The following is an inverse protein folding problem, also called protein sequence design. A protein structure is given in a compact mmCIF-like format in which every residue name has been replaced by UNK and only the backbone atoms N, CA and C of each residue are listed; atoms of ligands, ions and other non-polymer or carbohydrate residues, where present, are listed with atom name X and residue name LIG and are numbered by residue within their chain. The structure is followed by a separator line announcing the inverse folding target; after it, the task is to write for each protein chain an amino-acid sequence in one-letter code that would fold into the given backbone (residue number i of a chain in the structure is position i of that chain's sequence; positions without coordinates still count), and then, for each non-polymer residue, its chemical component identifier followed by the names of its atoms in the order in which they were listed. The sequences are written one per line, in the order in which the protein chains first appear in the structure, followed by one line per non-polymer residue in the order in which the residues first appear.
data_IF_585850849329
#
_entry.id   IF_585850849329
#
_cell.length_a   1.000
_cell.length_b   1.000
_cell.length_c   1.000
_cell.angle_alpha   90.00
_cell.angle_beta   90.00
_cell.angle_gamma   90.00
#
_symmetry.space_group_name_H-M   'P 1'
#
loop_
_entity.id
_entity.type
_entity.pdbx_description
1 polymer ?
#
# COMPACT_ATOMS: atom_id res chain seq x y z
N UNK A 1 -7.40 -8.88 22.36
CA UNK A 1 -7.72 -10.08 22.21
C UNK A 1 -6.76 -10.93 21.06
N UNK A 2 -6.70 -11.85 21.18
CA UNK A 2 -5.61 -12.97 20.84
C UNK A 2 -6.41 -13.52 20.00
N UNK A 3 -5.47 -12.61 18.00
CA UNK A 3 -6.56 -13.39 16.63
C UNK A 3 -6.21 -14.83 16.77
N UNK A 4 -7.29 -16.00 16.16
CA UNK A 4 -7.91 -16.86 16.19
C UNK A 4 -6.22 -17.51 15.28
N UNK A 5 -5.24 -18.04 15.60
CA UNK A 5 -4.54 -19.06 14.81
C UNK A 5 -4.69 -19.32 13.49
N UNK A 6 -5.97 -20.08 13.40
CA UNK A 6 -6.36 -20.36 11.98
C UNK A 6 -6.79 -19.07 11.10
N UNK A 7 -7.55 -18.02 11.44
CA UNK A 7 -7.53 -16.90 10.81
C UNK A 7 -6.33 -16.02 10.37
N UNK A 8 -5.46 -16.65 11.52
CA UNK A 8 -4.02 -15.39 11.23
C UNK A 8 -3.41 -16.47 10.04
N UNK A 9 -2.99 -17.76 9.62
CA UNK A 9 -3.01 -18.44 9.42
C UNK A 9 -3.94 -18.80 7.87
N UNK A 10 -4.27 -17.82 7.69
CA UNK A 10 -5.57 -17.97 5.89
C UNK A 10 -5.15 -16.63 5.63
N UNK A 11 -5.27 -15.55 6.46
CA UNK A 11 -4.89 -14.73 5.92
C UNK A 11 -3.21 -14.25 5.16
N UNK A 12 -2.05 -15.38 6.07
CA UNK A 12 -0.91 -15.40 5.11
C UNK A 12 -0.90 -15.76 4.68
N UNK A 13 -1.50 -16.57 3.59
CA UNK A 13 -1.87 -17.91 2.99
C UNK A 13 -2.56 -17.28 1.73
N UNK A 14 -3.37 -16.35 2.15
CA UNK A 14 -4.64 -15.38 1.15
C UNK A 14 -3.59 -13.97 0.65
N UNK A 15 -2.60 -13.57 1.39
CA UNK A 15 -1.84 -12.55 0.78
C UNK A 15 -0.31 -13.23 0.29
N UNK A 16 -0.23 -13.95 0.86
CA UNK A 16 1.24 -14.84 -0.51
C UNK A 16 0.41 -14.85 -2.01
N UNK A 17 -0.55 -15.87 -1.65
CA UNK A 17 -1.29 -16.11 -3.19
C UNK A 17 -1.69 -14.62 -3.96
N UNK A 18 -2.45 -13.74 -3.04
CA UNK A 18 -2.51 -12.06 -3.89
C UNK A 18 -1.39 -11.56 -4.39
N UNK A 19 0.24 -11.80 -3.81
CA UNK A 19 1.14 -10.89 -3.60
C UNK A 19 1.94 -11.48 -5.50
N UNK A 20 1.28 -13.05 -5.49
CA UNK A 20 2.08 -14.16 -6.58
C UNK A 20 1.31 -13.56 -7.73
N UNK A 21 -0.28 -13.35 -7.56
CA UNK A 21 -1.09 -13.14 -8.66
C UNK A 21 -0.94 -11.73 -9.30
N UNK A 22 -0.87 -10.75 -8.18
CA UNK A 22 -0.69 -9.38 -8.51
C UNK A 22 1.08 -9.07 -9.35
N UNK A 23 2.17 -10.11 -9.01
CA UNK A 23 2.83 -9.76 -9.72
C UNK A 23 3.14 -10.69 -11.20
N UNK A 24 2.31 -11.52 -11.34
CA UNK A 24 2.70 -12.52 -12.66
C UNK A 24 1.64 -12.13 -13.42
N UNK A 25 0.18 -11.83 -13.07
CA UNK A 25 -0.82 -11.70 -13.94
C UNK A 25 -1.47 -10.42 -13.47
N UNK A 26 -0.95 -9.65 -12.98
CA UNK A 26 -1.51 -8.34 -12.84
C UNK A 26 -2.77 -7.93 -12.39
N UNK A 27 -3.24 -7.26 -11.54
CA UNK A 27 -4.28 -6.83 -10.74
C UNK A 27 -5.98 -7.04 -11.71
N UNK A 28 -5.81 -7.06 -12.65
CA UNK A 28 -7.17 -7.25 -13.88
C UNK A 28 -7.78 -9.17 -13.25
N UNK A 29 -6.64 -9.70 -13.32
CA UNK A 29 -7.04 -11.19 -12.95
C UNK A 29 -7.33 -11.17 -11.06
N UNK A 30 -7.55 -10.59 -10.25
CA UNK A 30 -7.63 -10.39 -9.21
C UNK A 30 -9.39 -10.58 -9.09
N UNK A 31 -9.43 -11.98 -8.70
CA UNK A 31 -10.83 -12.58 -8.27
C UNK A 31 -10.70 -12.94 -7.03
N UNK A 32 -11.95 -13.50 -6.36
CA UNK A 32 -11.27 -14.16 -5.48
C UNK A 32 -11.52 -15.59 -5.48
N UNK A 33 -12.25 -15.79 -6.72
CA UNK A 33 -11.87 -17.47 -7.12
C UNK A 33 -10.16 -17.87 -7.92
N UNK A 34 -9.63 -17.14 -8.41
CA UNK A 34 -8.19 -17.08 -8.87
C UNK A 34 -7.56 -16.80 -7.26
N UNK A 35 -7.50 -16.29 -6.34
CA UNK A 35 -6.92 -16.04 -4.79
C UNK A 35 -7.32 -17.24 -4.83
N UNK A 36 -8.53 -17.83 -4.24
CA UNK A 36 -8.71 -19.06 -3.77
C UNK A 36 -8.26 -20.35 -4.05
N UNK A 37 -7.96 -20.24 -5.39
CA UNK A 37 -7.87 -21.69 -6.49
C UNK A 37 -6.18 -21.17 -5.98
N UNK A 38 -5.03 -20.02 -6.16
CA UNK A 38 -3.57 -20.09 -5.62
C UNK A 38 -3.21 -19.97 -3.88
N UNK A 39 -4.72 -19.87 -3.24
CA UNK A 39 -4.18 -20.42 -1.99
C UNK A 39 -4.56 -21.54 -1.40
N UNK A 40 -5.26 -22.42 -2.00
CA UNK A 40 -5.55 -24.12 -2.20
C UNK A 40 -6.82 -23.62 -0.85
N UNK A 41 -7.25 -22.55 -1.18
CA UNK A 41 -8.60 -22.67 -0.03
C UNK A 41 -10.18 -22.64 -0.73
N UNK A 42 -11.14 -22.22 0.04
CA UNK A 42 -12.87 -22.63 -0.10
C UNK A 42 -12.79 -21.09 -0.82
N UNK A 43 -13.53 -20.90 -1.60
CA UNK A 43 -13.99 -19.15 -2.19
C UNK A 43 -14.86 -18.76 -0.99
N UNK A 44 -15.85 -20.11 0.00
CA UNK A 44 -16.81 -19.70 0.75
C UNK A 44 -15.83 -18.79 2.13
N UNK A 45 -14.29 -19.22 2.00
CA UNK A 45 -13.46 -19.26 3.26
C UNK A 45 -13.41 -17.31 2.91
N UNK A 46 -12.50 -16.88 1.80
CA UNK A 46 -12.22 -15.82 1.54
C UNK A 46 -14.14 -14.94 2.00
N UNK A 47 -15.00 -14.90 1.13
CA UNK A 47 -16.30 -14.33 1.43
C UNK A 47 -16.33 -14.36 3.37
N UNK A 48 -15.90 -15.10 3.93
CA UNK A 48 -16.13 -14.96 5.60
C UNK A 48 -15.34 -14.27 5.96
N UNK A 49 -14.02 -13.82 5.45
CA UNK A 49 -13.32 -12.78 5.74
C UNK A 49 -13.07 -11.43 5.17
N UNK A 50 -13.21 -11.25 3.82
CA UNK A 50 -13.65 -10.38 2.91
C UNK A 50 -14.80 -10.00 2.44
N UNK A 51 -14.99 -8.61 2.28
CA UNK A 51 -16.31 -8.38 1.29
C UNK A 51 -16.22 -8.26 0.10
N UNK A 52 -15.13 -8.05 0.12
CA UNK A 52 -14.47 -7.93 -1.68
C UNK A 52 -13.41 -8.10 -1.87
N UNK A 53 -12.51 -8.53 -3.55
CA UNK A 53 -11.14 -8.08 -3.76
C UNK A 53 -10.15 -6.77 -3.36
N UNK A 54 -11.39 -5.89 -3.75
CA UNK A 54 -10.70 -4.41 -3.15
C UNK A 54 -10.30 -4.25 -1.25
N UNK A 55 -11.62 -5.02 -0.67
CA UNK A 55 -11.31 -4.82 0.64
C UNK A 55 -9.99 -5.87 0.98
N UNK A 56 -9.95 -7.11 0.87
CA UNK A 56 -8.52 -7.69 0.39
C UNK A 56 -7.32 -7.13 0.38
N UNK A 57 -7.69 -6.00 -0.82
CA UNK A 57 -6.44 -5.27 -1.47
C UNK A 57 -6.04 -4.56 -0.51
N UNK A 58 -7.10 -3.76 0.11
CA UNK A 58 -6.45 -2.67 1.37
C UNK A 58 -5.65 -3.95 2.76
N UNK A 59 -6.68 -4.66 3.30
CA UNK A 59 -5.57 -5.20 4.06
C UNK A 59 -3.97 -5.86 3.91
N UNK A 60 -3.93 -6.67 2.05
CA UNK A 60 -2.64 -7.01 1.70
C UNK A 60 -1.58 -5.65 2.11
N UNK A 61 -1.90 -4.63 1.58
CA UNK A 61 -1.45 -3.10 1.36
C UNK A 61 -1.00 -2.95 2.35
N UNK A 62 -1.97 -3.14 3.72
CA UNK A 62 -1.70 -2.47 5.14
C UNK A 62 -0.48 -3.10 5.46
N UNK A 63 -0.77 -4.53 5.23
CA UNK A 63 -0.03 -5.71 6.16
C UNK A 63 1.65 -5.66 5.58
N UNK A 64 1.93 -5.24 4.24
CA UNK A 64 3.10 -5.04 3.75
C UNK A 64 3.62 -3.40 4.28
N UNK A 65 3.04 -2.53 5.05
CA UNK A 65 3.16 -1.36 5.97
C UNK A 65 3.38 -1.15 7.29
N UNK A 66 3.13 -2.32 7.83
CA UNK A 66 2.74 -2.33 9.63
C UNK A 66 3.79 -2.20 10.20
N UNK A 67 4.57 -2.03 9.57
CA UNK A 67 6.47 -2.01 10.28
C UNK A 67 6.78 -0.73 10.38
N UNK A 68 6.81 -0.03 11.63
CA UNK A 68 7.03 1.71 11.35
C UNK A 68 8.46 1.56 11.35
N UNK A 69 9.35 2.71 10.68
CA UNK A 69 10.57 3.28 10.79
C UNK A 69 10.99 3.52 11.98
N UNK A 70 12.30 2.80 12.16
CA UNK A 70 12.82 2.61 13.62
C UNK A 70 14.46 3.58 13.63
N UNK A 71 15.08 3.62 14.80
CA UNK A 71 16.40 4.41 14.24
C UNK A 71 16.37 6.17 13.96
N UNK A 72 14.89 6.42 14.12
CA UNK A 72 15.09 8.27 13.93
C UNK A 72 14.87 8.92 15.07
N UNK A 73 15.35 8.44 16.44
CA UNK A 73 15.53 9.43 17.49
C UNK A 73 15.90 10.72 17.31
N UNK A 74 17.16 10.68 16.33
CA UNK A 74 17.85 12.04 17.07
C UNK A 74 17.69 12.51 15.58
N UNK A 75 16.93 12.03 14.09
CA UNK A 75 16.08 12.55 12.89
C UNK A 75 15.81 13.99 13.20
N UNK A 76 16.14 14.86 12.30
CA UNK A 76 15.14 15.70 12.02
C UNK A 76 14.01 15.38 11.23
N UNK A 77 13.16 16.52 11.54
CA UNK A 77 12.00 16.64 10.44
C UNK A 77 12.03 16.16 9.28
N UNK A 78 13.34 17.27 8.66
CA UNK A 78 13.54 16.90 7.52
C UNK A 78 13.75 15.30 6.62
N UNK A 79 14.28 14.64 7.25
CA UNK A 79 15.28 13.24 7.62
C UNK A 79 14.07 12.27 7.72
N UNK A 80 13.12 12.84 8.81
CA UNK A 80 12.06 11.62 9.04
C UNK A 80 11.32 11.97 7.77
N UNK A 81 10.48 12.96 7.16
CA UNK A 81 9.66 12.64 5.89
C UNK A 81 10.78 12.32 4.66
N UNK A 82 12.01 12.62 4.66
CA UNK A 82 12.64 11.65 3.56
C UNK A 82 12.52 10.52 4.00
N UNK A 83 12.87 9.89 4.83
CA UNK A 83 12.55 8.30 5.39
C UNK A 83 11.25 7.93 5.07
N UNK A 84 10.61 8.76 5.21
CA UNK A 84 8.68 8.46 5.12
C UNK A 84 8.37 8.44 3.39
N UNK A 85 9.24 8.85 2.76
CA UNK A 85 9.17 8.81 1.04
C UNK A 85 9.90 7.78 0.49
N UNK A 86 10.91 7.51 1.13
CA UNK A 86 11.40 6.30 0.68
C UNK A 86 11.16 5.51 0.90
N UNK A 87 9.94 4.73 1.86
CA UNK A 87 9.34 3.88 2.69
C UNK A 87 8.19 3.84 1.66
N UNK A 88 7.66 4.90 1.05
CA UNK A 88 6.63 4.50 0.10
C UNK A 88 7.41 4.27 -1.40
N UNK A 89 8.21 4.47 -1.57
CA UNK A 89 9.13 4.52 -3.25
C UNK A 89 9.31 3.46 -2.88
N UNK A 90 9.66 2.46 -1.66
CA UNK A 90 10.26 1.41 -1.70
C UNK A 90 8.87 0.37 -1.65
N UNK A 91 8.39 0.80 -1.37
CA UNK A 91 6.93 0.47 -1.36
C UNK A 91 6.17 0.29 -2.93
N UNK A 92 6.22 1.26 -3.64
CA UNK A 92 5.90 1.09 -5.03
C UNK A 92 7.13 0.55 -6.02
N UNK A 93 8.24 0.35 -5.23
CA UNK A 93 9.33 -0.60 -6.41
C UNK A 93 8.60 -1.79 -6.69
N UNK A 94 7.91 -2.44 -5.18
CA UNK A 94 7.02 -3.83 -5.05
C UNK A 94 6.21 -4.17 -6.50
N UNK A 95 6.65 -4.87 -7.27
CA UNK A 95 5.49 -4.76 -8.47
C UNK A 95 3.93 -5.56 -7.95
N UNK A 96 3.77 -6.10 -6.96
CA UNK A 96 2.93 -6.58 -6.52
C UNK A 96 1.83 -5.45 -5.66
N UNK A 97 2.53 -4.55 -5.10
CA UNK A 97 2.37 -3.61 -4.17
C UNK A 97 1.65 -2.55 -5.23
N UNK A 98 2.70 -2.08 -6.58
CA UNK A 98 1.66 -0.92 -6.97
C UNK A 98 0.79 -1.48 -8.13
N UNK A 99 0.68 -2.91 -8.31
CA UNK A 99 -0.32 -3.19 -9.01
C UNK A 99 -1.63 -3.03 -8.11
N UNK A 100 -1.76 -3.69 -6.83
CA UNK A 100 -2.27 -3.25 -5.93
C UNK A 100 -3.30 -1.62 -5.61
N UNK A 101 -1.94 -0.66 -5.46
CA UNK A 101 -2.53 0.36 -5.59
C UNK A 101 -3.00 1.19 -6.58
N UNK A 102 -2.64 0.75 -7.95
CA UNK A 102 -2.88 1.50 -9.04
C UNK A 102 -4.53 0.91 -10.08
N UNK A 103 -4.84 -0.47 -9.70
CA UNK A 103 -6.07 -1.37 -9.26
C UNK A 103 -7.31 -0.44 -8.33
N UNK A 104 -6.49 0.02 -6.79
CA UNK A 104 -7.43 0.47 -6.61
C UNK A 104 -8.15 1.68 -6.71
N UNK A 105 -6.97 2.77 -6.78
CA UNK A 105 -7.27 3.67 -7.42
C UNK A 105 -7.94 3.90 -8.92
N UNK A 106 -7.77 3.47 -10.05
CA UNK A 106 -8.26 2.96 -11.03
C UNK A 106 -10.03 2.38 -10.92
N UNK A 107 -10.35 1.71 -9.57
CA UNK A 107 -11.34 1.36 -9.22
C UNK A 107 -12.41 2.01 -8.74
N UNK A 108 -11.84 3.18 -7.96
CA UNK A 108 -12.44 3.82 -6.80
C UNK A 108 -13.61 4.80 -7.17
N UNK A 109 -13.69 5.29 -8.40
CA UNK A 109 -14.81 6.24 -9.01
C UNK A 109 -15.84 5.29 -9.02
N UNK A 110 -15.49 4.20 -9.62
CA UNK A 110 -16.67 3.07 -10.29
C UNK A 110 -17.20 2.02 -8.91
N UNK A 111 -16.25 1.65 -8.09
CA UNK A 111 -16.78 0.76 -6.76
C UNK A 111 -16.35 1.53 -5.38
N UNK A 112 -17.51 1.36 -4.81
CA UNK A 112 -17.28 2.56 -3.52
C UNK A 112 -15.93 1.51 -2.22
N UNK A 113 -16.59 -0.27 -2.50
CA UNK A 113 -15.82 -0.53 -1.62
C UNK A 113 -14.23 -0.50 -1.92
N UNK A 114 -13.76 0.09 -3.28
CA UNK A 114 -12.05 0.32 -3.63
C UNK A 114 -12.39 2.02 -3.37
N UNK A 115 -12.83 2.70 -3.12
CA UNK A 115 -12.95 4.02 -2.99
C UNK A 115 -12.52 4.31 -0.99
N UNK A 116 -13.42 3.20 -0.51
CA UNK A 116 -13.55 3.02 1.17
C UNK A 116 -12.18 2.24 1.89
N UNK A 117 -11.18 1.42 0.62
CA UNK A 117 -10.39 0.78 1.20
C UNK A 117 -8.90 1.94 1.02
N UNK A 118 -8.90 2.68 -0.27
CA UNK A 118 -7.89 3.74 -0.22
C UNK A 118 -8.12 4.96 0.90
N UNK A 119 -9.21 5.11 1.09
CA UNK A 119 -9.14 6.11 2.18
C UNK A 119 -8.74 5.32 3.30
N UNK A 120 -9.18 4.08 3.66
CA UNK A 120 -8.47 3.61 5.26
C UNK A 120 -7.16 3.53 5.21
N UNK A 121 -6.62 3.08 4.02
CA UNK A 121 -5.31 3.03 3.31
C UNK A 121 -4.47 4.64 3.76
N UNK A 122 -5.09 5.21 3.15
CA UNK A 122 -4.63 7.02 3.00
C UNK A 122 -4.92 7.13 4.36
N UNK A 123 -6.00 7.33 5.29
CA UNK A 123 -5.87 7.55 6.69
C UNK A 123 -4.86 6.61 7.59
N UNK A 124 -4.62 5.61 7.53
CA UNK A 124 -3.60 4.89 8.04
C UNK A 124 -2.36 5.38 7.90
N UNK A 125 -1.56 5.75 6.65
CA UNK A 125 -0.90 6.66 6.06
C UNK A 125 -0.22 7.72 6.92
N UNK A 126 -1.34 8.57 6.95
CA UNK A 126 -1.24 9.73 7.61
C UNK A 126 -1.09 9.45 8.83
N UNK A 127 -1.47 8.63 9.96
CA UNK A 127 -1.20 8.54 11.07
C UNK A 127 -0.05 8.00 11.03
N UNK A 128 0.74 7.07 10.53
CA UNK A 128 1.61 6.77 10.89
C UNK A 128 2.64 7.95 9.98
N UNK A 129 2.41 9.07 9.79
CA UNK A 129 2.80 9.98 9.13
C UNK A 129 3.08 11.15 10.81
N UNK A 130 1.99 11.04 11.31
CA UNK A 130 1.74 12.07 12.05
C UNK A 130 2.77 11.38 13.61
N UNK A 131 2.77 9.96 13.31
CA UNK A 131 3.23 9.37 15.02
C UNK A 131 4.96 9.34 14.52
N UNK A 132 5.03 9.55 13.37
CA UNK A 132 7.07 9.52 13.00
C UNK A 132 7.38 10.87 13.49
N UNK A 133 6.56 11.93 12.71
CA UNK A 133 6.54 13.30 13.27
C UNK A 133 6.56 13.98 15.24
N UNK A 134 5.83 12.73 15.49
CA UNK A 134 5.36 12.95 16.78
C UNK A 134 4.29 14.30 17.18
N UNK A 135 3.68 14.86 16.16
CA UNK A 135 2.65 15.57 15.82
C UNK A 135 1.41 14.92 14.97
N UNK A 136 0.06 15.26 15.24
CA UNK A 136 -1.17 14.99 14.44
C UNK A 136 -0.68 15.21 12.85
N UNK A 137 -1.04 14.48 11.93
CA UNK A 137 -1.06 13.98 10.59
C UNK A 137 -2.53 13.92 9.84
N UNK A 138 -2.94 14.56 8.83
CA UNK A 138 -3.81 14.49 7.91
C UNK A 138 -3.91 13.89 6.86
N UNK A 139 -4.83 13.90 5.69
CA UNK A 139 -4.56 13.55 4.20
C UNK A 139 -3.96 14.51 3.62
N UNK A 140 -3.86 16.00 4.34
CA UNK A 140 -3.61 16.92 3.38
C UNK A 140 -1.60 16.82 3.48
N UNK A 141 -1.46 16.70 4.74
CA UNK A 141 0.55 16.58 5.24
C UNK A 141 0.66 14.88 4.50
N UNK A 142 -0.06 14.11 3.93
CA UNK A 142 0.02 13.05 3.62
C UNK A 142 0.24 12.85 2.20
N UNK A 143 -0.40 14.10 1.56
CA UNK A 143 -0.54 14.27 -0.10
C UNK A 143 0.48 15.36 -0.27
N UNK A 144 1.12 16.42 0.33
CA UNK A 144 2.29 16.68 0.50
C UNK A 144 3.71 15.89 0.31
N UNK A 145 4.04 15.14 0.92
CA UNK A 145 4.29 14.08 1.01
C UNK A 145 4.55 12.53 0.34
N UNK A 146 3.40 12.30 0.22
CA UNK A 146 3.58 10.92 -0.99
C UNK A 146 3.25 11.58 -2.52
N UNK A 147 2.55 12.55 -2.51
CA UNK A 147 2.36 13.03 -3.81
C UNK A 147 3.12 13.18 -5.24
N UNK A 148 4.61 13.68 -4.28
CA UNK A 148 5.37 13.43 -5.52
C UNK A 148 6.38 12.45 -5.55
N UNK A 149 6.17 11.42 -4.63
CA UNK A 149 6.77 9.81 -5.00
C UNK A 149 5.66 9.37 -6.16
N UNK A 150 4.53 9.31 -6.01
CA UNK A 150 3.69 8.86 -6.82
C UNK A 150 3.41 9.77 -7.99
N UNK A 151 3.59 10.83 -8.12
CA UNK A 151 4.23 11.55 -9.18
C UNK A 151 5.00 10.90 -10.55
N UNK A 152 5.97 10.81 -9.65
CA UNK A 152 7.56 10.07 -10.04
C UNK A 152 7.38 9.16 -10.63
N UNK A 153 6.73 8.05 -9.77
CA UNK A 153 6.66 6.55 -10.23
C UNK A 153 5.57 6.29 -10.71
N UNK A 154 4.52 6.57 -11.12
CA UNK A 154 3.10 6.06 -11.43
C UNK A 154 2.73 6.85 -12.84
N UNK A 155 3.10 8.20 -13.46
CA UNK A 155 3.18 9.34 -14.27
C UNK A 155 4.41 9.90 -14.76
N UNK A 156 5.74 10.30 -14.46
CA UNK A 156 6.65 10.16 -14.86
C UNK A 156 7.57 8.98 -15.21
N UNK A 157 7.24 7.73 -14.70
CA UNK A 157 8.12 6.96 -14.88
C UNK A 157 9.42 6.57 -14.24
N UNK A 158 9.65 7.60 -13.98
CA UNK A 158 11.12 7.39 -12.77
C UNK A 158 11.04 6.65 -11.31
N UNK A 159 12.43 5.96 -11.78
CA UNK A 159 12.69 5.07 -10.04
C UNK A 159 13.38 6.67 -9.55
N UNK A 160 12.32 6.45 -8.38
CA UNK A 160 12.78 7.50 -7.02
C UNK A 160 13.94 7.34 -6.15
N UNK A 161 14.57 5.73 -6.43
CA UNK A 161 15.70 5.89 -5.96
C UNK A 161 17.17 5.88 -6.81
N UNK A 162 16.80 6.84 -8.12
CA UNK A 162 17.96 7.43 -8.97
C UNK A 162 18.11 8.29 -8.64
N UNK A 163 19.03 9.46 -8.20
CA UNK A 163 19.43 10.65 -7.88
C UNK A 163 19.07 11.42 -8.60
N UNK A 164 17.91 12.31 -9.12
CA UNK A 164 17.39 13.23 -9.79
C UNK A 164 18.59 14.60 -9.49
N UNK A 165 19.88 14.06 -10.76
CA UNK A 165 20.28 15.22 -11.10
C UNK A 165 19.02 16.39 -11.14
N UNK A 166 20.13 17.41 -9.95
CA UNK A 166 19.02 18.43 -10.50
C UNK A 166 19.41 19.59 -11.47
N UNK A 167 18.74 19.53 -12.55
CA UNK A 167 19.35 20.24 -13.55
C UNK A 167 18.33 21.54 -12.80
N UNK A 168 19.62 22.54 -12.74
CA UNK A 168 18.92 24.27 -12.33
C UNK A 168 18.38 24.46 -13.56
N UNK A 169 17.50 25.41 -12.99
CA UNK A 169 16.51 26.26 -14.08
C UNK A 169 15.92 26.18 -14.61
N UNK A 170 14.47 26.30 -14.51
CA UNK A 170 13.21 27.00 -15.84
C UNK A 170 13.16 28.71 -14.70
N UNK A 171 13.34 29.77 -15.62
CA UNK A 171 13.39 31.34 -15.37
C UNK A 171 12.33 31.45 -14.60
#
# INVERSE_FOLDING_TARGET
MTVDPRIARTRIDVFAATRTLLATDGAMSLTFSTIAQAAGIARKTLYAHWESPAHLLAEFLADGHSEPLMGLEHASEAERVQAFREDIAAGLSDPATRAAITYLMAAADAHPHAADALAALTRTRAQQLGELLGRASDVSDLAEVAGPVFFTRLVAGTDPSTPTTIRKALP
#
